data_IF_252454929870
#
_entry.id   IF_252454929870
#
_cell.length_a   1.000
_cell.length_b   1.000
_cell.length_c   1.000
_cell.angle_alpha   90.00
_cell.angle_beta   90.00
_cell.angle_gamma   90.00
#
_symmetry.space_group_name_H-M   'P 1'
#
loop_
_entity.id
_entity.type
_entity.pdbx_description
1 polymer ?
#
# COMPACT_ATOMS: atom_id res chain seq x y z
N UNK A 1 -89.59 -3.25 -1.55
CA UNK A 1 -88.61 -2.49 -1.57
C UNK A 1 -87.30 -3.13 -2.74
N UNK A 2 -86.82 -1.97 -3.23
CA UNK A 2 -85.88 -2.32 -3.87
C UNK A 2 -84.55 -2.24 -3.83
N UNK A 3 -83.70 -3.70 -3.92
CA UNK A 3 -82.51 -3.75 -3.73
C UNK A 3 -81.59 -2.92 -5.19
N UNK A 4 -80.63 -2.43 -4.53
CA UNK A 4 -79.96 -1.46 -5.48
C UNK A 4 -78.49 -2.19 -6.27
N UNK A 5 -78.74 -2.42 -7.36
CA UNK A 5 -77.36 -2.51 -8.29
C UNK A 5 -76.04 -2.37 -7.69
N UNK A 6 -75.12 -2.81 -7.74
CA UNK A 6 -73.42 -3.18 -7.48
C UNK A 6 -73.14 -2.16 -8.37
N UNK A 7 -72.26 -0.79 -7.94
CA UNK A 7 -71.24 -0.48 -8.86
C UNK A 7 -70.57 -0.96 -10.01
N UNK A 8 -70.26 -0.27 -10.88
CA UNK A 8 -68.93 -0.76 -12.16
C UNK A 8 -67.60 -1.34 -11.66
N UNK A 9 -67.24 -2.38 -11.23
CA UNK A 9 -66.43 -2.60 -11.47
C UNK A 9 -64.99 -1.49 -12.57
N UNK A 10 -64.12 -1.08 -11.39
CA UNK A 10 -63.03 0.33 -11.58
C UNK A 10 -61.84 -1.14 -12.80
N UNK A 11 -61.28 0.07 -13.48
CA UNK A 11 -60.47 -0.06 -14.80
C UNK A 11 -59.34 -1.06 -14.41
N UNK A 12 -59.05 -1.50 -15.09
CA UNK A 12 -57.66 -2.89 -15.03
C UNK A 12 -56.08 -1.83 -15.01
N UNK A 13 -55.79 -1.64 -13.92
CA UNK A 13 -54.46 -1.36 -14.49
C UNK A 13 -53.67 -1.70 -15.55
N UNK A 14 -52.79 -1.04 -16.68
CA UNK A 14 -51.61 -1.86 -17.80
C UNK A 14 -50.58 -2.85 -16.93
N UNK A 15 -50.78 -3.77 -17.28
CA UNK A 15 -49.85 -4.57 -16.76
C UNK A 15 -48.32 -3.95 -16.36
N UNK A 16 -47.30 -4.18 -15.34
CA UNK A 16 -46.12 -3.56 -15.72
C UNK A 16 -44.94 -4.30 -16.58
N UNK A 17 -44.44 -2.89 -17.04
CA UNK A 17 -43.61 -3.07 -17.79
C UNK A 17 -42.28 -3.76 -17.39
N UNK A 18 -41.74 -4.55 -17.91
CA UNK A 18 -40.97 -5.84 -18.19
C UNK A 18 -39.77 -5.04 -17.69
N UNK A 19 -38.53 -4.70 -16.59
CA UNK A 19 -37.54 -4.20 -16.84
C UNK A 19 -36.51 -5.70 -17.60
N UNK A 20 -36.02 -4.42 -18.42
CA UNK A 20 -34.91 -5.50 -19.32
C UNK A 20 -33.80 -5.74 -18.19
N UNK A 21 -33.68 -6.76 -18.12
CA UNK A 21 -32.73 -7.06 -16.96
C UNK A 21 -31.30 -7.65 -18.68
N UNK A 22 -30.66 -6.56 -18.67
CA UNK A 22 -29.73 -6.37 -20.00
C UNK A 22 -28.56 -8.21 -19.02
N UNK A 23 -28.89 -8.75 -19.80
CA UNK A 23 -27.88 -10.09 -19.48
C UNK A 23 -26.63 -9.40 -19.90
N UNK A 24 -25.36 -9.49 -18.85
CA UNK A 24 -24.27 -9.01 -19.52
C UNK A 24 -23.27 -10.85 -20.30
N UNK A 25 -23.87 -11.42 -20.47
CA UNK A 25 -23.35 -13.14 -20.16
C UNK A 25 -22.74 -12.93 -22.16
N UNK A 26 -21.77 -12.80 -22.32
CA UNK A 26 -21.28 -12.84 -23.66
C UNK A 26 -21.78 -14.33 -24.40
N UNK A 27 -22.43 -13.87 -25.82
CA UNK A 27 -23.32 -15.22 -26.90
C UNK A 27 -22.04 -16.53 -26.60
N UNK A 28 -20.90 -16.00 -26.47
CA UNK A 28 -19.37 -16.68 -25.93
C UNK A 28 -19.36 -17.79 -24.75
N UNK A 29 -19.93 -16.93 -23.63
CA UNK A 29 -20.33 -17.67 -22.48
C UNK A 29 -21.13 -18.70 -22.45
N UNK A 30 -22.53 -18.04 -23.00
CA UNK A 30 -23.61 -19.33 -23.16
C UNK A 30 -22.87 -20.47 -23.59
N UNK A 31 -22.58 -20.47 -25.15
CA UNK A 31 -21.97 -21.36 -25.83
C UNK A 31 -21.26 -22.55 -25.58
N UNK A 32 -20.28 -21.92 -23.90
CA UNK A 32 -19.55 -22.68 -23.43
C UNK A 32 -19.64 -23.48 -22.09
N UNK A 33 -21.11 -23.36 -21.89
CA UNK A 33 -21.63 -23.75 -20.73
C UNK A 33 -22.10 -25.19 -21.53
N UNK A 34 -22.50 -25.16 -22.17
CA UNK A 34 -23.07 -26.91 -22.59
C UNK A 34 -21.99 -27.50 -23.38
N UNK A 35 -20.67 -27.37 -23.73
CA UNK A 35 -19.29 -28.32 -23.84
C UNK A 35 -19.55 -29.16 -22.65
N UNK A 36 -18.97 -30.49 -23.45
CA UNK A 36 -18.18 -31.41 -22.47
C UNK A 36 -17.35 -30.79 -21.57
N UNK A 37 -16.88 -31.76 -20.46
CA UNK A 37 -15.24 -30.86 -19.97
C UNK A 37 -14.15 -31.52 -20.75
N UNK A 38 -13.87 -32.34 -21.66
CA UNK A 38 -13.03 -32.74 -22.69
C UNK A 38 -13.04 -31.46 -23.29
N UNK A 39 -13.74 -30.81 -23.64
CA UNK A 39 -14.17 -29.62 -24.75
C UNK A 39 -14.31 -27.92 -23.61
N UNK A 40 -14.03 -28.09 -22.55
CA UNK A 40 -13.86 -27.11 -22.10
C UNK A 40 -12.51 -26.40 -22.20
N UNK A 41 -12.20 -24.50 -22.60
CA UNK A 41 -11.11 -24.62 -23.03
C UNK A 41 -10.18 -24.48 -21.70
N UNK A 42 -8.60 -24.63 -21.79
CA UNK A 42 -7.94 -24.56 -21.15
C UNK A 42 -7.84 -23.54 -19.67
N UNK A 43 -7.88 -23.45 -18.87
CA UNK A 43 -7.96 -22.42 -17.67
C UNK A 43 -7.03 -21.11 -17.61
N UNK A 44 -7.24 -20.20 -18.42
CA UNK A 44 -6.56 -19.39 -18.72
C UNK A 44 -5.84 -18.78 -18.07
N UNK A 45 -6.36 -18.72 -17.14
CA UNK A 45 -5.98 -18.21 -15.70
C UNK A 45 -5.03 -19.00 -15.14
N UNK A 46 -3.50 -18.76 -14.52
CA UNK A 46 -2.83 -19.79 -13.52
C UNK A 46 -2.30 -18.35 -12.52
N UNK A 47 -1.87 -19.44 -11.52
CA UNK A 47 -1.62 -19.01 -9.99
C UNK A 47 -0.39 -18.89 -9.24
N UNK A 48 0.17 -18.42 -9.15
CA UNK A 48 1.36 -18.72 -7.73
C UNK A 48 1.89 -17.94 -6.68
N UNK A 49 2.37 -18.46 -5.56
CA UNK A 49 2.42 -17.39 -4.41
C UNK A 49 4.40 -17.50 -4.23
N UNK A 50 4.71 -16.37 -3.88
CA UNK A 50 5.67 -15.93 -3.82
C UNK A 50 6.27 -15.53 -2.68
N UNK A 51 7.37 -16.05 -1.62
CA UNK A 51 7.58 -15.79 -0.25
C UNK A 51 6.71 -15.65 0.38
N UNK A 52 5.38 -16.13 0.26
CA UNK A 52 4.65 -16.70 1.30
C UNK A 52 4.19 -15.42 1.34
N UNK A 53 3.68 -14.40 0.82
CA UNK A 53 3.58 -13.16 1.06
C UNK A 53 2.89 -12.47 -0.82
N UNK A 54 3.06 -12.94 -1.63
CA UNK A 54 2.76 -12.48 -2.61
C UNK A 54 1.89 -13.34 -3.35
N UNK A 55 1.25 -12.81 -3.96
CA UNK A 55 0.00 -13.52 -4.62
C UNK A 55 0.19 -13.34 -6.17
N UNK A 56 0.39 -14.04 -7.18
CA UNK A 56 0.97 -13.62 -8.49
C UNK A 56 -0.57 -14.48 -9.41
N UNK A 57 -1.35 -14.07 -10.47
CA UNK A 57 -2.38 -14.81 -11.44
C UNK A 57 -1.89 -14.32 -12.80
N UNK A 58 -1.60 -14.97 -13.55
CA UNK A 58 -1.39 -14.26 -15.24
C UNK A 58 -2.16 -14.92 -15.83
N UNK A 59 -3.12 -13.90 -16.12
CA UNK A 59 -4.60 -14.29 -17.43
C UNK A 59 -3.44 -14.51 -18.88
N UNK A 60 -3.30 -15.65 -19.49
CA UNK A 60 -2.89 -15.75 -20.84
C UNK A 60 -3.97 -16.25 -21.51
N UNK A 61 -3.89 -15.06 -22.32
CA UNK A 61 -5.27 -14.90 -23.96
C UNK A 61 -4.35 -15.10 -24.78
N UNK A 62 -4.97 -15.91 -25.96
CA UNK A 62 -3.95 -16.56 -27.21
C UNK A 62 -4.21 -15.13 -27.80
N UNK A 63 -4.82 -13.79 -27.81
CA UNK A 63 -4.41 -12.89 -28.18
C UNK A 63 -3.32 -11.99 -28.36
N UNK A 64 -2.03 -11.65 -29.00
CA UNK A 64 -1.66 -10.70 -29.43
C UNK A 64 -1.35 -9.87 -30.00
N UNK A 65 -0.95 -8.52 -29.54
CA UNK A 65 -1.34 -7.28 -29.52
C UNK A 65 -1.35 -6.71 -31.12
N UNK A 66 -2.16 -5.83 -31.71
CA UNK A 66 -1.78 -5.59 -33.14
C UNK A 66 -0.81 -5.15 -33.26
N UNK A 67 -0.22 -3.91 -31.71
CA UNK A 67 0.94 -3.04 -31.87
C UNK A 67 2.14 -4.44 -31.27
N UNK A 68 3.01 -4.78 -31.98
CA UNK A 68 4.28 -5.79 -31.51
C UNK A 68 4.95 -4.54 -30.25
N UNK A 69 5.47 -5.75 -28.72
CA UNK A 69 6.50 -4.51 -27.95
C UNK A 69 7.64 -5.13 -28.74
N UNK A 70 8.32 -3.83 -28.54
CA UNK A 70 9.85 -3.59 -28.62
C UNK A 70 10.54 -2.72 -28.04
N UNK A 71 11.96 -3.14 -27.53
CA UNK A 71 12.63 -2.43 -26.36
C UNK A 71 12.37 -1.10 -26.47
N UNK A 72 12.70 -0.34 -25.56
CA UNK A 72 12.39 -0.36 -24.45
C UNK A 72 10.48 -0.74 -24.18
N UNK A 73 9.95 -1.46 -23.45
CA UNK A 73 9.04 -1.57 -23.42
C UNK A 73 8.24 -0.41 -22.82
N UNK A 74 6.80 -0.43 -22.70
CA UNK A 74 6.13 0.77 -22.02
C UNK A 74 4.62 -0.37 -21.05
N UNK A 75 4.72 0.01 -20.02
CA UNK A 75 3.90 -0.83 -18.38
C UNK A 75 2.89 0.31 -18.34
N UNK A 76 1.76 -0.19 -17.97
CA UNK A 76 0.32 0.55 -17.60
C UNK A 76 0.20 -0.67 -16.71
N UNK A 77 0.51 0.07 -15.46
CA UNK A 77 0.29 -0.83 -14.27
C UNK A 77 -0.88 0.39 -13.51
N UNK A 78 -1.96 -0.63 -11.88
CA UNK A 78 -2.79 -0.30 -11.94
C UNK A 78 -3.26 -0.53 -10.59
N UNK A 79 -3.73 0.03 -9.88
CA UNK A 79 -3.94 -0.17 -8.89
C UNK A 79 -5.98 -1.17 -8.84
N UNK A 80 -6.34 -2.09 -7.99
CA UNK A 80 -7.27 -3.01 -8.22
C UNK A 80 -8.56 -1.82 -7.76
N UNK A 81 -8.71 -1.66 -6.29
CA UNK A 81 -10.06 -1.42 -5.39
C UNK A 81 -9.74 -0.33 -5.18
N UNK A 82 -11.03 0.49 -5.95
CA UNK A 82 -11.51 1.85 -5.98
C UNK A 82 -11.07 2.34 -7.52
N UNK A 83 -9.92 1.28 -7.82
CA UNK A 83 -8.97 2.13 -9.24
C UNK A 83 -10.26 1.70 -10.59
N UNK A 84 -10.03 0.20 -10.53
CA UNK A 84 -10.21 -0.89 -11.68
C UNK A 84 -11.71 -0.79 -11.31
N UNK A 85 -11.89 -1.26 -10.22
CA UNK A 85 -13.33 -2.16 -9.44
C UNK A 85 -13.42 -1.08 -8.22
N UNK A 86 -15.15 -1.29 -7.78
CA UNK A 86 -15.33 -0.86 -6.98
C UNK A 86 -16.46 -1.79 -6.17
N UNK A 87 -16.98 -1.37 -5.32
CA UNK A 87 -18.41 -2.27 -4.96
C UNK A 87 -19.63 -1.83 -5.54
N UNK A 88 -20.25 -2.44 -5.74
CA UNK A 88 -21.59 -2.25 -6.13
C UNK A 88 -21.93 -1.28 -4.60
N UNK A 89 -23.25 -0.55 -5.92
CA UNK A 89 -23.98 0.66 -5.10
C UNK A 89 -24.69 0.40 -3.82
N UNK A 90 -23.84 1.28 -2.79
CA UNK A 90 -24.79 0.79 -1.35
C UNK A 90 -24.62 -0.23 -0.79
N UNK A 91 -23.29 -1.41 -1.27
CA UNK A 91 -22.71 -1.90 -0.58
C UNK A 91 -21.41 -1.91 -0.82
N UNK A 92 -20.80 -3.00 1.08
CA UNK A 92 -19.62 -2.94 1.83
C UNK A 92 -18.79 -3.65 0.66
N UNK A 93 -17.87 -3.51 0.67
CA UNK A 93 -16.73 -4.39 0.14
C UNK A 93 -17.01 -5.94 0.65
N UNK A 94 -17.08 -6.37 -0.05
CA UNK A 94 -17.63 -8.38 -0.19
C UNK A 94 -16.85 -8.98 -1.04
N UNK A 95 -15.89 -9.32 -1.23
CA UNK A 95 -15.30 -10.45 -2.54
C UNK A 95 -15.74 -11.65 -2.71
N UNK A 96 -16.27 -11.56 -4.20
CA UNK A 96 -16.85 -12.85 -4.98
C UNK A 96 -16.95 -12.11 -6.15
N UNK A 97 -16.90 -13.12 -6.79
CA UNK A 97 -16.79 -12.98 -8.31
C UNK A 97 -17.68 -11.97 -9.08
N UNK A 98 -19.02 -11.60 -8.19
CA UNK A 98 -20.27 -10.55 -8.36
C UNK A 98 -20.44 -9.53 -7.75
N UNK A 99 -19.19 -9.49 -6.32
CA UNK A 99 -19.54 -8.31 -5.65
C UNK A 99 -18.79 -7.02 -5.94
N UNK A 100 -18.81 -6.58 -7.25
CA UNK A 100 -17.96 -5.27 -7.93
C UNK A 100 -18.67 -4.82 -8.77
N UNK A 101 -18.51 -4.16 -8.87
CA UNK A 101 -18.71 -3.24 -10.82
C UNK A 101 -17.57 -2.20 -11.38
N UNK A 102 -16.88 -2.00 -12.46
CA UNK A 102 -16.46 -1.29 -12.89
C UNK A 102 -16.42 -0.26 -12.14
N UNK A 103 -15.02 0.64 -12.22
CA UNK A 103 -14.87 1.96 -11.27
C UNK A 103 -15.61 2.82 -12.52
N UNK A 104 -15.66 2.92 -13.56
CA UNK A 104 -16.03 3.59 -15.04
C UNK A 104 -16.15 2.57 -15.74
N UNK A 105 -17.33 3.21 -16.56
CA UNK A 105 -17.91 2.60 -17.80
C UNK A 105 -16.69 2.16 -19.36
N UNK A 106 -15.69 3.03 -19.09
CA UNK A 106 -14.99 3.39 -19.74
C UNK A 106 -13.83 2.35 -19.54
N UNK A 107 -13.35 1.67 -18.35
CA UNK A 107 -12.61 1.04 -18.17
C UNK A 107 -12.22 -0.08 -18.61
N UNK A 108 -12.86 -1.23 -19.17
CA UNK A 108 -12.52 -2.40 -20.06
C UNK A 108 -12.16 -1.66 -20.84
N UNK A 109 -12.28 -1.24 -21.96
CA UNK A 109 -12.23 -0.43 -23.12
C UNK A 109 -10.93 0.39 -23.18
N UNK A 110 -10.48 1.20 -22.08
CA UNK A 110 -9.22 1.57 -21.81
C UNK A 110 -8.00 0.96 -21.66
N UNK A 111 -8.54 -0.21 -20.83
CA UNK A 111 -7.34 -1.26 -20.62
C UNK A 111 -6.93 -2.14 -22.29
N UNK A 112 -8.31 -2.50 -22.75
CA UNK A 112 -7.79 -2.99 -24.03
C UNK A 112 -7.16 -2.45 -24.92
N UNK A 113 -7.35 -1.09 -24.76
CA UNK A 113 -6.59 0.04 -25.77
C UNK A 113 -5.50 -0.21 -25.51
N UNK A 114 -4.71 0.53 -24.08
CA UNK A 114 -3.46 0.37 -23.98
C UNK A 114 -2.69 -1.36 -24.51
N UNK A 115 -3.22 -1.99 -24.02
CA UNK A 115 -2.41 -3.71 -24.64
C UNK A 115 -2.67 -3.36 -26.12
N UNK A 116 -3.88 -2.92 -26.75
CA UNK A 116 -3.40 -3.00 -28.56
C UNK A 116 -1.83 -2.04 -28.84
N UNK A 117 -2.03 -0.89 -27.64
CA UNK A 117 -0.75 0.26 -28.01
C UNK A 117 0.11 -0.35 -27.53
N UNK A 118 0.03 -1.69 -27.64
CA UNK A 118 1.88 -2.32 -26.81
C UNK A 118 2.42 -2.26 -25.46
N UNK A 119 1.14 -1.75 -24.70
CA UNK A 119 1.87 -2.01 -23.22
C UNK A 119 1.72 -3.00 -22.87
N UNK A 120 2.63 -3.66 -21.56
CA UNK A 120 2.22 -4.89 -20.69
C UNK A 120 1.35 -4.02 -20.03
N UNK A 121 -0.56 -4.82 -19.66
CA UNK A 121 -0.97 -4.15 -18.82
C UNK A 121 -1.08 -5.05 -17.40
N UNK A 122 -0.53 -4.50 -15.97
CA UNK A 122 -0.45 -4.67 -14.59
C UNK A 122 -1.46 -4.55 -13.39
N UNK A 123 -1.91 -5.48 -13.09
CA UNK A 123 -2.48 -4.85 -11.64
C UNK A 123 -1.50 -4.86 -10.66
N UNK A 124 -1.37 -4.03 -9.78
CA UNK A 124 -0.27 -4.23 -8.40
C UNK A 124 -1.20 -3.95 -7.26
N UNK A 125 -1.58 -4.68 -6.40
CA UNK A 125 -2.82 -4.03 -4.95
C UNK A 125 -2.15 -4.69 -3.85
N UNK A 126 -2.77 -4.04 -2.73
CA UNK A 126 -2.31 -4.08 -1.46
C UNK A 126 -3.65 -4.83 -0.85
N UNK A 127 -3.53 -6.38 -0.38
CA UNK A 127 -4.37 -7.53 -0.22
C UNK A 127 -4.38 -7.82 1.51
N UNK A 128 -3.67 -7.19 2.47
CA UNK A 128 -3.52 -6.94 3.85
C UNK A 128 -4.93 -7.61 4.09
N UNK A 129 -5.66 -8.18 3.78
CA UNK A 129 -6.83 -8.45 4.71
C UNK A 129 -6.29 -10.71 4.15
N UNK A 130 -5.78 -10.57 3.41
CA UNK A 130 -5.26 -12.13 3.21
C UNK A 130 -3.99 -12.56 3.93
N UNK A 131 -4.24 -13.74 4.73
CA UNK A 131 -3.30 -14.27 5.53
C UNK A 131 -2.31 -15.24 4.47
N UNK A 132 -1.47 -15.35 3.81
CA UNK A 132 -0.49 -17.17 2.94
C UNK A 132 0.21 -17.55 4.26
N UNK A 133 0.26 -17.43 5.80
CA UNK A 133 1.08 -17.72 6.58
C UNK A 133 0.56 -19.07 7.25
N UNK A 134 0.56 -20.44 7.22
CA UNK A 134 0.20 -21.34 8.20
C UNK A 134 -0.19 -21.01 9.99
N UNK A 135 -1.44 -20.35 10.08
CA UNK A 135 -1.85 -20.73 11.29
C UNK A 135 -3.09 -20.78 11.61
N UNK A 136 -3.22 -21.91 12.09
CA UNK A 136 -4.43 -23.15 12.53
C UNK A 136 -5.80 -22.62 12.98
N UNK A 137 -5.30 -21.15 13.81
CA UNK A 137 -6.71 -19.90 14.59
C UNK A 137 -7.52 -19.50 13.35
N UNK A 138 -6.77 -19.31 12.50
CA UNK A 138 -7.11 -18.31 10.76
C UNK A 138 -7.39 -19.30 9.67
N UNK A 139 -7.06 -20.56 9.39
CA UNK A 139 -6.37 -20.93 8.35
C UNK A 139 -8.17 -21.03 7.52
N UNK A 140 -8.90 -21.01 7.66
CA UNK A 140 -10.53 -21.73 6.90
C UNK A 140 -10.75 -19.73 6.25
N UNK A 141 -10.44 -18.91 7.12
CA UNK A 141 -10.94 -17.33 6.54
C UNK A 141 -9.84 -17.19 5.62
N UNK A 142 -8.96 -17.55 6.16
CA UNK A 142 -8.01 -16.84 5.00
C UNK A 142 -8.33 -17.83 3.69
N UNK A 143 -8.36 -19.03 3.42
CA UNK A 143 -8.49 -19.71 2.66
C UNK A 143 -9.60 -19.21 1.50
N UNK A 144 -11.32 -18.96 2.72
CA UNK A 144 -11.69 -18.20 2.06
C UNK A 144 -11.56 -17.21 1.55
N UNK A 145 -10.74 -16.32 2.14
CA UNK A 145 -10.33 -14.66 1.51
C UNK A 145 -10.16 -14.79 0.32
N UNK A 146 -8.79 -15.57 0.37
CA UNK A 146 -7.69 -16.21 -0.91
C UNK A 146 -8.74 -16.69 -2.04
N UNK A 147 -9.50 -17.64 -1.20
CA UNK A 147 -11.24 -18.16 -2.62
C UNK A 147 -11.67 -17.19 -3.51
N UNK A 148 -11.69 -16.20 -2.52
CA UNK A 148 -12.83 -15.10 -2.67
C UNK A 148 -12.37 -14.22 -3.88
N UNK A 149 -10.90 -13.57 -3.64
CA UNK A 149 -10.09 -13.04 -4.38
C UNK A 149 -9.65 -13.26 -5.75
N UNK A 150 -9.23 -14.75 -5.42
CA UNK A 150 -8.85 -15.80 -7.09
C UNK A 150 -10.31 -15.39 -7.97
N UNK A 151 -11.56 -15.76 -7.44
CA UNK A 151 -12.77 -15.59 -7.74
C UNK A 151 -13.11 -14.23 -8.90
N UNK A 152 -12.84 -13.34 -7.68
CA UNK A 152 -13.31 -11.95 -8.27
C UNK A 152 -12.01 -11.88 -9.79
N UNK A 153 -10.97 -11.89 -9.49
CA UNK A 153 -9.94 -11.74 -10.37
C UNK A 153 -10.48 -12.45 -11.55
N UNK A 154 -10.89 -13.67 -11.70
CA UNK A 154 -11.21 -14.38 -12.44
C UNK A 154 -12.39 -14.02 -13.41
N UNK A 155 -12.91 -13.29 -12.54
CA UNK A 155 -14.70 -12.48 -13.20
C UNK A 155 -13.80 -11.50 -13.89
N UNK A 156 -13.54 -10.83 -13.09
CA UNK A 156 -12.70 -9.62 -13.73
C UNK A 156 -11.97 -9.59 -15.33
N UNK A 157 -10.83 -10.78 -14.85
CA UNK A 157 -9.94 -10.63 -15.99
C UNK A 157 -10.58 -11.88 -17.73
N UNK A 158 -11.69 -12.55 -16.76
CA UNK A 158 -12.57 -13.01 -18.33
C UNK A 158 -13.14 -12.05 -18.69
N UNK A 159 -13.62 -10.91 -18.42
CA UNK A 159 -14.56 -9.82 -18.83
C UNK A 159 -13.56 -9.09 -19.95
N UNK A 160 -12.45 -9.07 -19.17
CA UNK A 160 -11.37 -8.28 -20.19
C UNK A 160 -10.77 -8.92 -21.18
N UNK A 161 -10.59 -10.36 -21.01
CA UNK A 161 -10.09 -11.27 -22.38
C UNK A 161 -9.19 -11.17 -23.01
N UNK A 162 -8.09 -10.44 -22.53
CA UNK A 162 -6.72 -10.06 -23.28
C UNK A 162 -5.36 -10.19 -22.10
N UNK A 163 -4.36 -10.78 -22.38
CA UNK A 163 -3.15 -11.15 -21.35
C UNK A 163 -2.92 -9.43 -20.18
N UNK A 164 -2.81 -10.09 -19.19
CA UNK A 164 -3.10 -9.62 -18.22
C UNK A 164 -2.66 -9.94 -16.88
N UNK A 165 -1.65 -9.20 -15.98
CA UNK A 165 -1.30 -9.84 -14.93
C UNK A 165 -1.71 -9.36 -13.57
N UNK A 166 -1.90 -10.08 -12.48
CA UNK A 166 -1.99 -9.06 -11.13
C UNK A 166 -1.38 -9.63 -10.21
N UNK A 167 -0.67 -8.98 -9.03
CA UNK A 167 0.67 -9.05 -8.47
C UNK A 167 -0.43 -8.44 -6.92
N UNK A 168 -0.55 -8.98 -5.58
CA UNK A 168 -1.48 -8.82 -4.36
C UNK A 168 -0.12 -9.62 -3.51
N UNK A 169 0.44 -8.23 -2.62
CA UNK A 169 0.99 -8.38 -1.85
C UNK A 169 -0.27 -8.51 -0.26
N UNK A 170 0.42 -9.35 0.22
CA UNK A 170 -0.64 -10.02 1.49
C UNK A 170 -0.25 -9.30 2.97
N UNK A 171 1.63 -9.14 3.05
CA UNK A 171 2.14 -9.07 3.98
C UNK A 171 2.71 -7.40 4.35
N UNK A 172 3.23 -6.99 5.46
CA UNK A 172 3.97 -5.65 5.54
C UNK A 172 5.33 -6.00 5.34
N UNK A 173 5.53 -6.18 3.96
CA UNK A 173 7.05 -6.56 3.42
C UNK A 173 7.69 -5.82 2.44
N UNK A 174 8.70 -6.15 1.27
CA UNK A 174 8.96 -5.41 0.45
C UNK A 174 7.80 -5.41 -0.88
N UNK A 175 7.08 -6.31 -0.71
CA UNK A 175 6.04 -6.37 -1.86
C UNK A 175 4.88 -5.33 -1.39
N UNK A 176 4.89 -5.19 -0.31
CA UNK A 176 3.49 -3.81 -0.16
C UNK A 176 3.76 -2.59 -0.76
N UNK A 177 2.71 -2.03 -1.39
CA UNK A 177 2.71 -0.43 -1.63
C UNK A 177 2.80 0.32 -0.44
N UNK A 178 4.36 1.04 -0.55
CA UNK A 178 4.73 1.61 -1.80
C UNK A 178 6.04 1.61 -2.03
N UNK A 179 6.33 0.45 -1.12
CA UNK A 179 7.62 -0.40 -1.80
C UNK A 179 7.90 -0.87 -3.30
N UNK A 180 8.26 -1.16 -3.76
CA UNK A 180 8.85 -1.78 -5.24
C UNK A 180 8.55 -3.08 -5.68
N UNK A 181 8.49 -4.02 -4.51
CA UNK A 181 8.83 -5.70 -5.09
C UNK A 181 7.87 -6.23 -5.98
N UNK A 182 6.23 -5.58 -5.72
CA UNK A 182 5.65 -6.39 -6.64
C UNK A 182 6.36 -5.78 -8.22
N UNK A 183 6.73 -4.53 -8.39
CA UNK A 183 7.14 -4.06 -9.54
C UNK A 183 8.32 -4.82 -9.72
N UNK A 184 9.29 -5.14 -9.12
CA UNK A 184 10.33 -6.08 -9.28
C UNK A 184 9.97 -7.35 -9.98
N UNK A 185 9.32 -8.02 -9.04
CA UNK A 185 8.59 -9.14 -9.33
C UNK A 185 8.23 -9.05 -10.77
N UNK A 186 7.05 -8.55 -11.21
CA UNK A 186 6.71 -8.31 -12.75
C UNK A 186 7.81 -8.02 -13.63
N UNK A 187 9.06 -7.31 -13.17
CA UNK A 187 10.19 -7.02 -13.97
C UNK A 187 10.63 -8.52 -14.55
N UNK A 188 10.53 -9.24 -13.65
CA UNK A 188 11.50 -10.83 -13.48
C UNK A 188 10.94 -11.95 -14.54
N UNK A 189 9.28 -12.02 -14.44
CA UNK A 189 8.56 -12.38 -15.16
C UNK A 189 8.21 -11.91 -16.40
N UNK A 190 8.19 -10.58 -16.96
CA UNK A 190 8.59 -10.60 -18.42
C UNK A 190 9.90 -10.23 -18.77
N UNK A 191 11.00 -11.07 -18.16
CA UNK A 191 12.68 -10.49 -18.69
C UNK A 191 12.88 -9.41 -19.04
N UNK A 192 12.27 -8.36 -18.18
CA UNK A 192 12.62 -6.69 -18.41
C UNK A 192 14.00 -6.32 -16.86
N UNK A 193 14.41 -6.94 -15.90
CA UNK A 193 15.31 -7.23 -15.25
C UNK A 193 16.95 -6.42 -15.82
N UNK A 194 16.74 -6.07 -16.85
CA UNK A 194 17.99 -5.89 -17.66
C UNK A 194 17.86 -4.02 -17.46
N UNK A 195 19.18 -3.25 -17.80
CA UNK A 195 18.86 -1.85 -17.84
C UNK A 195 18.43 -1.43 -19.32
N UNK A 196 17.73 -0.82 -19.11
CA UNK A 196 16.67 0.02 -20.60
C UNK A 196 15.86 -0.56 -21.45
N UNK A 197 15.45 -1.69 -20.94
CA UNK A 197 14.49 -3.03 -20.96
C UNK A 197 13.07 -1.94 -20.89
N UNK A 198 12.70 -0.84 -20.19
CA UNK A 198 11.53 -0.43 -19.60
C UNK A 198 11.70 0.99 -20.03
N UNK A 199 10.38 1.44 -20.70
CA UNK A 199 10.40 2.68 -21.22
C UNK A 199 9.71 3.41 -19.76
N UNK A 200 10.43 4.12 -18.98
CA UNK A 200 10.41 4.32 -17.35
C UNK A 200 9.29 6.48 -17.71
N UNK A 201 10.15 6.56 -18.82
CA UNK A 201 9.04 7.93 -19.04
C UNK A 201 7.67 7.66 -19.77
N UNK A 202 7.76 7.18 -20.65
CA UNK A 202 6.32 6.83 -21.07
C UNK A 202 5.47 5.52 -20.16
N UNK A 203 5.70 4.84 -19.27
CA UNK A 203 5.13 3.71 -17.93
C UNK A 203 4.33 4.91 -17.55
N UNK A 204 3.65 4.37 -16.53
CA UNK A 204 2.60 5.24 -15.64
C UNK A 204 1.85 4.02 -14.69
N UNK A 205 1.73 4.41 -13.42
CA UNK A 205 0.66 3.55 -12.54
C UNK A 205 -0.70 4.84 -12.26
N UNK A 206 -1.40 3.76 -12.70
CA UNK A 206 -2.92 4.53 -11.72
C UNK A 206 -3.52 3.75 -10.44
N UNK A 207 -3.61 4.81 -10.04
CA UNK A 207 -4.16 4.44 -8.04
C UNK A 207 -5.32 5.51 -7.66
N UNK A 208 -5.78 5.02 -6.69
CA UNK A 208 -6.85 5.95 -5.89
C UNK A 208 -6.04 5.96 -4.18
N UNK A 209 -5.11 5.43 -3.96
CA UNK A 209 -4.13 5.90 -3.02
C UNK A 209 -3.62 6.94 -2.85
N UNK A 210 -3.77 8.46 -3.53
CA UNK A 210 -3.14 9.26 -4.07
C UNK A 210 -3.03 10.40 -2.91
N UNK A 211 -3.42 10.63 -1.49
CA UNK A 211 -3.39 11.30 -0.39
C UNK A 211 -3.88 12.70 -0.49
N UNK A 212 -4.70 12.73 -1.82
CA UNK A 212 -5.50 13.73 -1.80
C UNK A 212 -6.39 13.96 -0.47
N UNK A 213 -6.66 15.76 -0.29
CA UNK A 213 -7.66 15.68 1.45
C UNK A 213 -9.03 15.65 0.82
N UNK A 214 -9.65 15.76 1.60
CA UNK A 214 -11.46 15.76 2.03
C UNK A 214 -11.70 16.82 0.74
N UNK A 215 -12.66 16.54 0.32
CA UNK A 215 -13.46 17.45 -0.04
C UNK A 215 -14.98 17.24 0.18
N UNK A 216 -16.12 18.36 -0.49
CA UNK A 216 -17.50 18.01 0.29
C UNK A 216 -17.63 17.03 -0.99
N UNK A 217 -17.11 16.25 -2.45
CA UNK A 217 -17.88 15.44 -2.94
C UNK A 217 -16.94 14.07 -2.44
N UNK A 218 -15.77 14.26 -1.80
CA UNK A 218 -14.97 13.02 -2.12
C UNK A 218 -14.45 12.83 -0.15
N UNK A 219 -14.17 12.13 0.23
CA UNK A 219 -13.74 12.02 1.98
C UNK A 219 -11.93 11.63 1.47
N UNK A 220 -11.23 12.18 2.47
CA UNK A 220 -9.57 12.03 2.12
C UNK A 220 -9.76 10.51 1.51
N UNK A 221 -8.37 10.74 0.92
CA UNK A 221 -7.58 9.43 0.86
C UNK A 221 -7.21 8.48 2.05
N UNK A 222 -7.15 7.38 1.87
CA UNK A 222 -6.73 6.87 2.99
C UNK A 222 -5.38 6.52 2.88
N UNK A 223 -4.75 6.98 1.82
CA UNK A 223 -3.09 6.57 1.76
C UNK A 223 -2.47 7.38 0.77
N UNK A 224 -1.35 7.37 0.52
CA UNK A 224 -0.30 7.71 -0.14
C UNK A 224 0.40 6.46 -1.52
N UNK A 225 -0.31 5.59 -0.61
CA UNK A 225 0.80 4.26 -1.37
C UNK A 225 0.82 4.48 -2.57
N UNK A 226 0.12 4.49 -3.23
CA UNK A 226 0.01 4.16 -5.01
C UNK A 226 0.61 5.28 -5.58
N UNK A 227 0.47 6.82 -5.41
CA UNK A 227 1.68 7.56 -5.92
C UNK A 227 2.76 7.63 -5.18
N UNK A 228 3.55 7.26 -4.09
CA UNK A 228 4.56 6.93 -3.50
C UNK A 228 5.04 5.72 -4.00
N UNK A 229 4.45 5.08 -4.63
CA UNK A 229 4.95 3.78 -5.45
C UNK A 229 5.46 3.88 -6.65
N UNK A 230 4.74 4.92 -7.79
CA UNK A 230 5.10 5.34 -8.41
C UNK A 230 6.56 5.93 -8.87
N UNK A 231 6.21 6.66 -7.39
CA UNK A 231 7.43 8.12 -7.15
C UNK A 231 8.80 7.06 -7.18
N UNK A 232 8.47 6.00 -6.24
CA UNK A 232 9.73 4.91 -6.01
C UNK A 232 9.97 4.40 -7.15
N UNK A 233 9.19 3.80 -8.03
CA UNK A 233 9.77 3.23 -9.49
C UNK A 233 10.63 4.23 -10.18
N UNK A 234 10.00 5.43 -9.81
CA UNK A 234 9.91 6.87 -11.27
C UNK A 234 9.56 6.54 -12.51
N UNK A 235 7.56 6.34 -12.74
CA UNK A 235 7.17 6.73 -13.73
C UNK A 235 6.05 7.48 -13.22
N UNK A 236 5.10 8.39 -14.26
CA UNK A 236 3.73 8.76 -13.71
C UNK A 236 2.80 8.02 -12.93
N UNK A 237 2.46 9.09 -11.75
CA UNK A 237 1.13 9.19 -11.67
C UNK A 237 0.33 9.54 -12.10
N UNK A 238 -1.08 8.95 -12.06
CA UNK A 238 -2.89 9.75 -12.22
C UNK A 238 -3.79 8.78 -11.53
N UNK A 239 -4.78 9.91 -10.89
CA UNK A 239 -5.56 9.43 -10.01
C UNK A 239 -6.92 8.09 -11.19
N UNK A 240 -7.18 7.70 -10.77
CA UNK A 240 -8.76 7.05 -11.78
C UNK A 240 -9.11 7.76 -12.41
N UNK A 241 -9.72 9.04 -11.50
CA UNK A 241 -10.74 10.04 -12.28
C UNK A 241 -9.94 10.83 -13.27
N UNK A 242 -8.78 11.04 -13.02
CA UNK A 242 -7.86 11.70 -13.86
C UNK A 242 -7.50 10.79 -15.03
N UNK A 243 -7.42 9.92 -15.36
CA UNK A 243 -6.95 8.55 -16.30
C UNK A 243 -7.86 8.26 -17.22
N UNK A 244 -9.98 7.86 -16.30
CA UNK A 244 -10.91 7.27 -17.00
C UNK A 244 -11.53 8.58 -17.51
N UNK A 245 -11.93 9.90 -16.36
CA UNK A 245 -12.44 10.26 -16.81
C UNK A 245 -12.22 11.67 -17.49
N UNK A 246 -10.81 11.76 -17.31
CA UNK A 246 -10.06 13.03 -17.85
C UNK A 246 -10.47 14.04 -16.68
N UNK A 247 -10.67 13.92 -15.62
CA UNK A 247 -10.72 15.04 -14.54
C UNK A 247 -9.49 15.68 -14.36
N UNK A 248 -9.41 16.94 -13.77
CA UNK A 248 -8.37 17.69 -13.52
C UNK A 248 -7.24 17.32 -12.28
N UNK A 249 -6.37 17.25 -12.72
CA UNK A 249 -5.36 17.02 -11.46
C UNK A 249 -5.57 18.00 -10.56
N UNK A 250 -5.68 17.31 -9.62
CA UNK A 250 -5.81 18.27 -8.31
C UNK A 250 -4.27 18.46 -7.86
N UNK A 251 -3.78 19.44 -7.30
CA UNK A 251 -2.50 19.63 -6.36
C UNK A 251 -2.01 18.97 -5.52
N UNK A 252 -1.55 18.52 -5.30
CA UNK A 252 -0.85 17.31 -4.09
C UNK A 252 0.70 17.97 -3.95
N UNK A 253 0.92 18.15 -2.46
CA UNK A 253 2.09 18.22 -1.93
C UNK A 253 2.43 16.83 -0.96
N UNK A 254 3.81 16.87 -1.46
CA UNK A 254 4.44 15.42 -0.71
C UNK A 254 4.54 15.98 0.93
N UNK A 255 3.43 15.34 2.14
CA UNK A 255 3.96 15.71 3.31
C UNK A 255 5.42 15.26 3.89
N UNK A 256 6.24 14.32 3.28
CA UNK A 256 7.47 14.41 3.41
C UNK A 256 8.52 13.65 1.89
N UNK A 257 9.19 13.90 1.52
CA UNK A 257 9.98 13.66 0.45
C UNK A 257 11.51 13.13 0.99
N UNK A 258 11.59 11.88 1.14
CA UNK A 258 13.52 11.45 1.43
C UNK A 258 14.43 12.27 0.59
N UNK A 259 14.27 12.16 -0.55
CA UNK A 259 15.31 12.37 -1.84
C UNK A 259 15.50 13.80 -1.23
N UNK A 260 14.33 14.62 -1.39
CA UNK A 260 14.19 16.33 -1.43
C UNK A 260 14.72 16.47 -0.09
N UNK A 261 14.68 15.89 1.00
CA UNK A 261 15.04 15.85 2.60
C UNK A 261 16.84 16.24 2.29
N UNK A 262 16.90 15.14 1.52
CA UNK A 262 18.87 14.69 1.48
C UNK A 262 19.38 15.57 0.65
N UNK A 263 18.45 16.23 -0.60
CA UNK A 263 19.24 16.84 -1.09
C UNK A 263 19.41 18.54 -0.45
N UNK A 264 18.37 19.18 0.11
CA UNK A 264 18.33 20.00 1.31
C UNK A 264 19.51 19.78 1.97
N UNK A 265 19.36 18.46 2.78
CA UNK A 265 20.24 18.31 3.78
C UNK A 265 21.66 18.27 3.63
N UNK A 266 22.02 17.90 2.22
CA UNK A 266 23.28 17.90 1.89
C UNK A 266 23.86 19.36 0.80
N UNK A 267 22.80 20.40 0.91
CA UNK A 267 23.29 21.44 0.73
C UNK A 267 22.92 22.49 1.74
N UNK A 268 22.61 22.20 2.64
CA UNK A 268 22.55 23.14 3.87
C UNK A 268 23.91 22.32 4.71
N UNK A 269 24.37 21.30 4.78
CA UNK A 269 25.93 20.79 5.45
C UNK A 269 26.76 21.71 4.77
N UNK A 270 27.04 22.24 3.69
CA UNK A 270 27.98 23.04 3.18
C UNK A 270 27.57 24.75 3.33
N UNK A 271 26.55 25.25 3.74
CA UNK A 271 26.38 26.09 5.13
C UNK A 271 26.89 26.18 6.26
N UNK A 272 28.20 26.51 7.37
CA UNK A 272 28.46 25.79 7.93
C UNK A 272 27.53 26.47 9.37
N UNK A 273 26.20 26.93 9.94
CA UNK A 273 25.80 27.11 11.12
C UNK A 273 24.99 26.31 11.34
N UNK A 274 24.84 25.91 12.75
CA UNK A 274 24.13 24.64 13.64
C UNK A 274 24.45 23.11 13.46
N UNK A 275 25.22 22.84 12.80
CA UNK A 275 24.97 21.18 12.88
C UNK A 275 26.23 20.89 13.85
N UNK A 276 25.73 19.50 14.61
CA UNK A 276 26.28 19.36 16.28
C UNK A 276 28.01 18.78 15.34
N UNK A 277 28.66 19.74 16.01
CA UNK A 277 30.12 19.04 15.29
C UNK A 277 30.63 17.77 15.95
N UNK A 278 30.19 16.79 14.13
CA UNK A 278 30.93 15.46 14.35
C UNK A 278 32.68 15.51 14.65
N UNK A 279 33.38 14.70 15.84
CA UNK A 279 32.73 13.39 16.45
C UNK A 279 31.80 14.09 17.83
N UNK A 280 31.06 13.27 18.44
CA UNK A 280 30.63 13.99 19.74
C UNK A 280 31.79 13.61 20.68
N UNK A 281 31.76 14.39 21.59
CA UNK A 281 33.18 14.49 22.55
C UNK A 281 33.01 14.42 23.93
N UNK A 282 33.18 13.61 24.93
CA UNK A 282 33.02 13.79 26.34
C UNK A 282 33.90 14.70 26.67
N UNK A 283 33.05 15.77 27.40
CA UNK A 283 34.11 17.22 27.69
C UNK A 283 34.11 17.02 29.30
N UNK A 284 33.33 15.93 30.07
CA UNK A 284 33.37 16.47 31.40
C UNK A 284 33.64 14.82 31.72
N UNK A 285 34.04 14.55 32.60
CA UNK A 285 34.31 13.45 33.57
C UNK A 285 32.89 12.99 34.10
N UNK A 286 31.90 13.91 34.54
CA UNK A 286 30.32 13.46 34.53
C UNK A 286 29.25 13.76 33.51
N UNK A 287 28.45 13.13 32.90
CA UNK A 287 27.65 14.30 31.85
C UNK A 287 26.44 13.24 31.70
N UNK A 288 25.33 13.71 30.82
CA UNK A 288 24.25 13.35 30.98
C UNK A 288 23.29 13.09 29.54
N UNK A 289 23.55 12.56 29.18
CA UNK A 289 22.61 12.57 27.43
C UNK A 289 21.27 11.95 27.50
N UNK A 290 20.34 12.93 27.14
CA UNK A 290 18.71 12.51 27.17
C UNK A 290 18.25 12.68 25.50
N UNK A 291 18.12 11.31 24.49
CA UNK A 291 17.50 11.51 23.41
C UNK A 291 16.07 11.21 23.71
N UNK A 292 15.82 12.64 22.89
CA UNK A 292 14.52 13.14 22.55
C UNK A 292 13.85 13.02 21.18
N UNK A 293 13.14 12.10 21.02
CA UNK A 293 12.41 11.99 19.81
C UNK A 293 11.73 10.69 19.59
N UNK A 294 10.98 10.53 18.14
CA UNK A 294 10.01 9.12 18.11
C UNK A 294 10.41 8.15 17.97
N UNK A 295 9.99 6.95 18.55
CA UNK A 295 10.43 6.00 18.19
C UNK A 295 11.00 5.84 16.89
N UNK A 296 11.85 4.54 16.35
CA UNK A 296 12.64 4.48 15.01
C UNK A 296 13.56 5.85 14.41
N UNK A 297 13.39 6.56 14.77
CA UNK A 297 14.15 7.60 14.57
C UNK A 297 15.45 7.50 14.69
N UNK A 298 16.00 6.18 15.14
CA UNK A 298 17.63 5.95 14.65
C UNK A 298 18.36 6.42 16.53
N UNK A 299 17.70 7.04 17.52
CA UNK A 299 18.50 7.29 18.80
C UNK A 299 18.83 6.39 19.18
N UNK A 300 18.45 4.81 19.29
CA UNK A 300 19.03 3.47 19.46
C UNK A 300 20.56 3.49 19.00
N UNK A 301 20.09 3.57 17.54
CA UNK A 301 21.82 3.34 16.83
C UNK A 301 22.80 4.18 17.06
N UNK A 302 22.01 5.84 16.86
CA UNK A 302 23.10 6.79 17.68
C UNK A 302 24.08 6.56 18.65
N UNK A 303 23.07 5.74 20.21
CA UNK A 303 23.87 5.67 21.07
C UNK A 303 25.23 4.32 21.00
N UNK A 304 25.06 3.44 20.25
CA UNK A 304 25.33 2.41 19.96
C UNK A 304 26.86 2.47 18.98
N UNK A 305 27.12 3.14 18.07
CA UNK A 305 27.42 3.84 16.74
C UNK A 305 28.54 4.85 17.23
N UNK A 306 28.20 5.74 18.03
CA UNK A 306 28.63 7.04 18.56
C UNK A 306 29.08 7.05 20.35
N UNK A 307 28.01 7.00 21.19
CA UNK A 307 28.23 7.16 22.57
C UNK A 307 28.77 6.08 23.02
N UNK A 308 28.47 4.50 22.69
CA UNK A 308 29.08 3.00 23.28
C UNK A 308 30.29 3.33 23.83
N UNK A 309 31.11 3.55 22.44
CA UNK A 309 32.71 3.71 22.78
C UNK A 309 33.61 4.54 23.00
N UNK A 310 32.83 5.92 23.18
CA UNK A 310 32.83 7.00 24.33
C UNK A 310 33.04 6.95 25.86
N UNK A 311 32.40 5.52 26.24
CA UNK A 311 32.16 4.85 27.15
C UNK A 311 31.07 5.45 28.47
N UNK A 312 30.26 5.51 27.38
CA UNK A 312 28.74 5.91 27.79
C UNK A 312 27.84 4.45 28.54
N UNK A 313 27.25 4.91 29.95
CA UNK A 313 26.56 3.51 29.99
C UNK A 313 24.59 4.04 29.50
N UNK A 314 24.51 2.98 29.03
CA UNK A 314 22.73 2.48 28.31
C UNK A 314 21.79 2.49 29.88
N UNK A 315 21.00 3.16 29.81
CA UNK A 315 20.17 3.21 30.64
C UNK A 315 18.82 3.37 29.60
N UNK A 316 17.66 2.37 30.20
CA UNK A 316 16.46 1.90 29.24
C UNK A 316 15.78 1.81 30.22
N UNK A 317 14.28 2.37 30.34
CA UNK A 317 13.26 2.28 31.28
C UNK A 317 12.36 1.19 31.39
N UNK A 318 11.99 0.57 29.83
CA UNK A 318 11.97 -0.52 29.21
C UNK A 318 12.38 -1.69 29.85
N UNK A 319 13.58 -2.02 30.18
CA UNK A 319 14.20 -3.12 30.58
C UNK A 319 13.88 -3.24 32.19
N UNK A 320 14.28 -1.70 32.67
CA UNK A 320 14.33 -1.30 34.10
C UNK A 320 12.96 -1.69 34.90
N UNK A 321 11.98 -1.77 34.38
CA UNK A 321 10.64 -1.97 34.44
C UNK A 321 9.83 -0.91 35.78
N UNK A 322 11.19 -0.50 36.59
CA UNK A 322 10.41 0.09 37.97
C UNK A 322 10.95 1.15 37.86
N UNK A 323 10.64 2.38 38.58
CA UNK A 323 11.38 3.99 38.46
C UNK A 323 12.42 3.15 39.74
N UNK A 324 12.18 2.76 41.23
CA UNK A 324 12.92 2.21 42.30
C UNK A 324 14.30 1.71 41.95
N UNK A 325 13.95 0.56 40.78
CA UNK A 325 15.60 0.01 40.39
C UNK A 325 16.87 0.80 39.61
N UNK A 326 16.10 2.15 39.20
CA UNK A 326 16.98 2.94 38.51
C UNK A 326 17.19 4.10 39.88
N UNK A 327 16.69 4.00 40.91
CA UNK A 327 17.47 4.56 42.05
C UNK A 327 18.17 3.82 42.75
N UNK A 328 17.72 2.27 42.87
CA UNK A 328 18.78 1.33 43.83
C UNK A 328 20.54 1.06 43.14
N UNK A 329 20.31 1.14 41.69
CA UNK A 329 21.73 1.14 40.97
C UNK A 329 22.31 2.44 41.45
N UNK A 330 22.04 3.55 41.64
CA UNK A 330 22.59 4.54 41.94
C UNK A 330 23.48 4.49 43.83
N UNK A 331 23.13 3.49 44.72
CA UNK A 331 23.15 3.02 46.24
C UNK A 331 24.15 1.77 46.42
N UNK A 332 24.22 1.02 45.62
CA UNK A 332 24.50 -0.08 46.34
C UNK A 332 26.44 -0.57 45.84
N UNK A 333 27.10 -0.06 44.84
CA UNK A 333 28.49 0.01 44.81
C UNK A 333 28.95 1.35 45.51
N UNK A 334 29.26 1.28 46.83
CA UNK A 334 30.04 2.01 47.66
C UNK A 334 31.21 1.45 48.14
N UNK A 335 32.07 2.14 47.62
CA UNK A 335 33.63 2.35 47.80
C UNK A 335 34.45 3.50 46.90
N UNK A 336 33.68 4.09 45.81
CA UNK A 336 34.48 4.48 44.90
C UNK A 336 33.20 5.56 44.32
N UNK A 337 33.20 6.86 44.59
CA UNK A 337 32.52 8.03 43.51
C UNK A 337 32.75 7.11 42.25
N UNK A 338 31.36 6.12 41.52
CA UNK A 338 31.09 5.99 40.54
C UNK A 338 30.39 7.44 39.94
N UNK A 339 30.73 8.38 38.66
CA UNK A 339 30.21 9.31 38.88
C UNK A 339 28.94 8.45 37.88
N UNK A 340 28.22 8.42 38.67
CA UNK A 340 26.30 8.10 37.90
C UNK A 340 26.72 8.55 36.34
N UNK A 341 27.40 8.16 35.34
CA UNK A 341 27.52 8.90 33.84
C UNK A 341 26.93 8.13 32.92
N UNK A 342 25.46 8.99 32.78
CA UNK A 342 24.18 9.12 31.33
C UNK A 342 23.62 8.00 31.71
N UNK A 343 22.53 8.92 31.81
CA UNK A 343 20.78 8.31 31.73
C UNK A 343 20.11 8.85 30.58
N UNK A 344 19.86 7.66 29.72
CA UNK A 344 18.68 7.85 28.57
C UNK A 344 17.24 7.70 29.33
N UNK A 345 16.81 8.12 28.95
CA UNK A 345 15.02 8.66 29.15
C UNK A 345 14.86 8.68 27.70
N UNK A 346 14.18 7.41 27.27
CA UNK A 346 12.67 7.67 26.24
C UNK A 346 11.56 7.68 26.97
N UNK A 347 11.17 8.94 27.00
CA UNK A 347 9.53 9.17 27.03
C UNK A 347 10.03 10.97 27.75
N UNK A 348 8.39 11.87 26.93
CA UNK A 348 8.51 12.99 27.59
C UNK A 348 7.78 13.34 29.03
N UNK A 349 8.02 12.46 29.91
CA UNK A 349 6.26 11.83 30.93
C UNK A 349 8.31 12.34 31.99
N UNK A 350 9.16 11.54 32.32
CA UNK A 350 10.64 11.86 32.96
C UNK A 350 10.60 13.50 33.02
N UNK A 351 10.71 14.82 32.38
CA UNK A 351 10.99 15.70 32.57
C UNK A 351 9.99 16.55 33.71
N UNK A 352 8.90 16.08 33.39
CA UNK A 352 8.15 16.62 35.51
C UNK A 352 8.91 16.10 36.51
N UNK A 353 9.86 15.51 37.28
CA UNK A 353 10.21 14.91 38.30
C UNK A 353 11.41 15.23 38.15
N UNK A 354 12.41 16.14 37.59
CA UNK A 354 13.64 16.28 38.03
C UNK A 354 14.43 17.41 38.53
N UNK A 355 13.19 18.08 39.42
CA UNK A 355 13.48 19.27 39.46
C UNK A 355 14.01 19.07 41.25
N UNK A 356 15.28 18.67 41.16
CA UNK A 356 16.45 18.80 42.18
C UNK A 356 17.47 17.72 41.95
N UNK A 357 18.66 18.68 41.40
CA UNK A 357 19.91 18.56 41.05
C UNK A 357 20.58 19.71 41.10
N UNK A 358 21.25 19.74 42.19
CA UNK A 358 22.41 21.22 41.94
C UNK A 358 23.75 20.58 40.65
N UNK A 359 23.98 21.57 40.24
CA UNK A 359 25.00 22.39 39.38
C UNK A 359 25.03 20.77 38.06
N UNK A 360 24.23 20.53 37.39
CA UNK A 360 23.95 19.69 36.16
C UNK A 360 24.16 20.75 34.80
N UNK A 361 24.99 20.78 33.82
CA UNK A 361 24.76 21.07 32.79
C UNK A 361 24.09 19.82 32.01
N UNK A 362 22.60 21.01 31.37
CA UNK A 362 22.03 19.96 30.78
C UNK A 362 22.18 20.83 28.92
N UNK A 363 22.14 19.87 28.39
CA UNK A 363 22.17 19.74 27.17
C UNK A 363 21.22 18.49 26.53
N UNK A 364 20.47 19.69 25.39
CA UNK A 364 19.08 19.01 24.51
C UNK A 364 19.43 18.56 23.35
N UNK A 365 19.91 17.87 22.87
CA UNK A 365 20.30 17.64 21.37
C UNK A 365 18.90 16.96 20.54
N UNK A 366 18.49 17.10 19.44
CA UNK A 366 17.21 16.70 18.99
C UNK A 366 17.36 15.51 18.30
#
# INVERSE_FOLDING_TARGET
MKRSAPPPRGSISPPAVKRKIDSTTTNKAVASFFKPASQKEPEKLTWRIVANSLIVGRYDAPNVPPQSRTLPVKIAAFDLDDTIIMPNIGRKWARSATSWRWFDTSVPGRLKQLYDEGYIVVVLSNQGNISLKDNAKSLQKDTASLGNLKSQIAAVFKQLDFPISFYAATAQDRYRKPRTGMWEEMLEDYDLHVGGAVDLANSFYIGDAAGREKTDKRKKDHATSDRDLAANIGINFRTPEEFFRNEITEPYDHVFEPRRYLEIASAKSASKDGDVTAPFKKNSPQELVIFCGSPGAGKSTFFWDVLQPLGYERVNQDILKTIIRMRTLKLENTGLILPVNTMCLSDAYALRHLRALPSTTMRSEL
#
